data_IF_163887914133
#
_entry.id   IF_163887914133
#
_cell.length_a   1.000
_cell.length_b   1.000
_cell.length_c   1.000
_cell.angle_alpha   90.00
_cell.angle_beta   90.00
_cell.angle_gamma   90.00
#
_symmetry.space_group_name_H-M   'P 1'
#
loop_
_entity.id
_entity.type
_entity.pdbx_description
1 polymer ?
#
# COMPACT_ATOMS: atom_id res chain seq x y z
N UNK A 1 5.48 -10.64 17.49
CA UNK A 1 3.73 -10.82 17.27
C UNK A 1 3.65 -11.08 16.12
N UNK A 2 3.90 -12.32 15.81
CA UNK A 2 3.75 -12.94 14.19
C UNK A 2 2.13 -12.65 13.62
N UNK A 3 2.01 -11.99 12.44
CA UNK A 3 1.00 -12.11 12.14
C UNK A 3 1.22 -13.81 10.77
N UNK A 4 -0.07 -14.77 10.84
CA UNK A 4 0.19 -15.78 10.38
C UNK A 4 0.98 -15.48 8.40
N UNK A 5 1.38 -15.84 8.11
CA UNK A 5 2.29 -15.95 6.31
C UNK A 5 1.64 -16.81 6.03
N UNK A 6 0.33 -17.07 6.32
CA UNK A 6 -0.63 -18.86 5.76
C UNK A 6 -1.73 -18.56 4.42
N UNK A 7 -1.53 -17.30 3.95
CA UNK A 7 -2.37 -17.01 2.88
C UNK A 7 -1.76 -16.50 1.47
N UNK A 8 -0.28 -16.85 1.58
CA UNK A 8 0.37 -15.97 0.47
C UNK A 8 0.22 -16.99 -0.97
N UNK A 9 -0.07 -17.92 -1.33
CA UNK A 9 -0.13 -18.83 -2.39
C UNK A 9 -1.40 -18.54 -3.01
N UNK A 10 -2.61 -19.25 -2.16
CA UNK A 10 -4.01 -18.90 -3.33
C UNK A 10 -4.24 -17.63 -3.26
N UNK A 11 -4.24 -16.76 -2.48
CA UNK A 11 -4.58 -15.54 -2.67
C UNK A 11 -3.58 -14.91 -3.54
N UNK A 12 -2.48 -15.02 -3.55
CA UNK A 12 -1.52 -14.24 -4.50
C UNK A 12 -2.35 -14.63 -6.04
N UNK A 13 -1.97 -16.19 -6.41
CA UNK A 13 -2.50 -16.56 -7.77
C UNK A 13 -4.02 -15.99 -8.21
N UNK A 14 -5.08 -16.21 -6.97
CA UNK A 14 -6.40 -15.50 -7.35
C UNK A 14 -6.56 -14.26 -7.76
N UNK A 15 -5.61 -12.94 -7.12
CA UNK A 15 -5.35 -11.34 -7.38
C UNK A 15 -4.42 -11.43 -8.62
N UNK A 16 -3.64 -12.55 -9.16
CA UNK A 16 -3.49 -12.13 -10.65
C UNK A 16 -4.41 -12.68 -11.74
N UNK A 17 -5.62 -13.58 -11.03
CA UNK A 17 -6.60 -13.69 -12.23
C UNK A 17 -7.82 -13.37 -12.27
N UNK A 18 -7.72 -12.36 -11.43
CA UNK A 18 -9.21 -11.73 -11.79
C UNK A 18 -8.96 -9.94 -11.12
N UNK A 19 -8.26 -9.31 -12.41
CA UNK A 19 -7.60 -7.84 -12.34
C UNK A 19 -8.93 -6.74 -12.38
N UNK A 20 -10.31 -6.92 -11.92
CA UNK A 20 -11.72 -6.07 -11.90
C UNK A 20 -11.66 -5.73 -10.41
N UNK A 21 -11.27 -6.63 -9.61
CA UNK A 21 -12.06 -6.91 -8.11
C UNK A 21 -11.60 -5.53 -7.55
N UNK A 22 -10.58 -4.52 -7.96
CA UNK A 22 -10.07 -3.81 -7.61
C UNK A 22 -9.20 -4.00 -6.25
N UNK A 23 -8.51 -5.30 -6.05
CA UNK A 23 -8.03 -5.76 -4.77
C UNK A 23 -6.81 -6.65 -5.21
N UNK A 24 -5.97 -6.43 -5.46
CA UNK A 24 -4.77 -7.07 -6.01
C UNK A 24 -4.09 -7.33 -4.24
N UNK A 25 -4.33 -8.11 -3.93
CA UNK A 25 -4.32 -9.11 -2.46
C UNK A 25 -2.89 -9.24 -2.95
N UNK A 26 -2.28 -9.31 -4.25
CA UNK A 26 -0.81 -10.14 -3.80
C UNK A 26 0.17 -9.08 -3.95
N UNK A 27 0.05 -7.95 -4.50
CA UNK A 27 0.11 -6.20 -4.49
C UNK A 27 0.52 -6.19 -3.10
N UNK A 28 -0.80 -6.06 -2.66
CA UNK A 28 -1.18 -5.55 -1.27
C UNK A 28 -0.55 -6.04 -0.01
N UNK A 29 -0.04 -7.70 -0.15
CA UNK A 29 0.75 -7.87 0.71
C UNK A 29 2.61 -7.91 0.44
N UNK A 30 2.46 -8.00 -1.10
CA UNK A 30 4.06 -7.61 -1.09
C UNK A 30 4.33 -6.23 -0.56
N UNK A 31 3.36 -5.34 -1.01
CA UNK A 31 3.82 -3.99 -0.60
C UNK A 31 3.88 -4.18 1.19
N UNK A 32 4.05 -4.70 2.14
CA UNK A 32 3.63 -4.67 3.32
C UNK A 32 5.31 -5.62 3.48
N UNK A 33 5.79 -6.62 2.68
CA UNK A 33 6.88 -7.07 2.69
C UNK A 33 8.03 -5.93 2.52
N UNK A 34 7.59 -5.27 1.88
CA UNK A 34 8.34 -3.72 0.88
C UNK A 34 8.48 -2.75 2.15
N UNK A 35 7.46 -2.58 3.04
CA UNK A 35 7.94 -1.74 4.12
C UNK A 35 8.28 -2.56 5.27
N UNK A 36 8.35 -3.57 5.62
CA UNK A 36 8.49 -4.70 6.70
C UNK A 36 10.55 -4.33 6.64
N UNK A 37 10.83 -4.42 5.36
CA UNK A 37 12.42 -4.43 4.62
C UNK A 37 13.27 -3.64 5.39
N UNK A 38 13.18 -2.84 5.85
CA UNK A 38 14.15 -2.43 6.84
C UNK A 38 13.66 -2.57 8.74
N UNK A 39 12.81 -3.19 8.86
CA UNK A 39 12.59 -3.98 10.34
C UNK A 39 11.42 -3.03 10.84
N UNK A 40 10.77 -1.98 9.80
CA UNK A 40 9.61 -1.10 10.43
C UNK A 40 8.13 -1.37 9.59
N UNK A 41 6.97 -1.39 10.16
CA UNK A 41 5.70 -1.40 9.68
C UNK A 41 5.34 0.48 9.41
N UNK A 42 5.59 1.23 8.95
CA UNK A 42 5.66 2.50 8.86
C UNK A 42 4.82 3.26 7.74
N UNK A 43 4.71 2.72 6.83
CA UNK A 43 4.40 2.73 5.24
C UNK A 43 5.43 3.60 4.48
N UNK A 44 6.49 3.78 4.78
CA UNK A 44 7.72 4.40 4.27
C UNK A 44 8.73 3.00 4.24
N UNK A 45 9.02 3.10 3.29
CA UNK A 45 9.25 1.26 2.59
C UNK A 45 11.31 1.84 2.10
N UNK A 46 11.75 2.08 3.70
CA UNK A 46 13.26 2.65 3.90
C UNK A 46 14.04 1.62 3.02
N UNK A 47 14.16 0.96 3.12
CA UNK A 47 15.40 -0.18 2.53
C UNK A 47 15.44 -0.27 1.11
N UNK A 48 14.82 0.38 0.41
CA UNK A 48 14.31 0.95 -1.07
C UNK A 48 14.27 2.33 -1.42
N UNK A 49 13.44 2.96 -0.61
CA UNK A 49 13.51 4.43 -0.87
C UNK A 49 14.67 5.06 -0.65
N UNK A 50 15.64 6.07 -1.30
CA UNK A 50 16.31 6.46 -0.84
C UNK A 50 16.35 7.91 0.47
N UNK A 51 17.43 8.00 1.03
CA UNK A 51 16.99 8.99 2.20
C UNK A 51 16.49 10.17 1.77
N UNK A 52 16.95 10.86 0.91
CA UNK A 52 16.69 12.48 0.57
C UNK A 52 15.11 12.26 0.35
N UNK A 53 14.48 10.97 0.14
CA UNK A 53 12.85 10.88 -0.70
C UNK A 53 12.07 10.66 0.56
N UNK A 54 12.62 10.44 2.00
CA UNK A 54 11.80 9.47 2.81
C UNK A 54 11.00 10.62 3.26
N UNK A 55 11.57 11.35 3.85
CA UNK A 55 10.46 12.63 4.33
C UNK A 55 9.75 13.25 3.16
N UNK A 56 9.65 13.56 1.65
CA UNK A 56 8.82 14.03 1.25
C UNK A 56 7.81 13.12 0.52
N UNK A 57 8.30 11.62 0.70
CA UNK A 57 7.07 10.57 0.87
C UNK A 57 6.20 10.80 2.37
N UNK A 58 6.83 10.92 3.48
CA UNK A 58 5.99 10.98 4.55
C UNK A 58 4.93 12.23 4.57
N UNK A 59 5.60 13.12 4.07
CA UNK A 59 4.84 14.33 3.85
C UNK A 59 3.49 14.06 2.53
N UNK A 60 3.69 13.27 1.85
CA UNK A 60 2.64 13.02 0.97
C UNK A 60 2.07 12.28 1.46
N UNK A 61 2.40 11.10 1.91
CA UNK A 61 1.28 10.22 2.15
C UNK A 61 0.42 10.32 3.78
N UNK A 62 0.98 11.50 4.69
CA UNK A 62 0.31 12.01 5.66
C UNK A 62 -0.44 13.17 5.04
N UNK A 63 -0.67 13.60 4.33
CA UNK A 63 -1.48 14.42 3.14
C UNK A 63 -2.75 14.01 2.47
N UNK A 64 -2.17 12.75 1.88
CA UNK A 64 -3.49 12.09 1.44
C UNK A 64 -4.18 11.01 1.93
N UNK A 65 -3.53 10.75 3.14
CA UNK A 65 -3.54 10.08 4.78
C UNK A 65 -5.51 10.94 5.31
N UNK A 66 -5.22 12.19 5.35
CA UNK A 66 -5.71 13.39 5.50
C UNK A 66 -7.21 13.47 4.66
N UNK A 67 -6.96 13.59 3.09
CA UNK A 67 -7.98 13.28 2.47
C UNK A 67 -8.81 12.32 2.50
N UNK A 68 -8.03 11.20 2.36
CA UNK A 68 -9.08 10.18 2.32
C UNK A 68 -10.26 9.77 3.87
N UNK A 69 -9.35 9.92 4.95
CA UNK A 69 -10.35 9.93 5.79
C UNK A 69 -11.32 11.47 6.28
N UNK A 70 -10.83 12.01 5.50
CA UNK A 70 -11.98 13.22 5.60
C UNK A 70 -13.31 12.90 3.98
N UNK A 71 -12.80 12.25 3.64
CA UNK A 71 -14.04 11.34 2.53
C UNK A 71 -13.72 12.39 1.26
N UNK A 72 -12.40 13.18 1.09
CA UNK A 72 -12.08 13.75 -0.18
C UNK A 72 -11.24 13.04 -1.10
N UNK A 73 -11.25 11.79 -1.36
CA UNK A 73 -10.68 11.06 -1.97
C UNK A 73 -11.39 9.96 -2.57
N UNK A 74 -11.06 9.68 -4.28
CA UNK A 74 -11.09 8.35 -4.65
C UNK A 74 -10.96 7.10 -4.52
N UNK A 75 -9.27 6.83 -3.83
CA UNK A 75 -8.72 6.02 -2.89
C UNK A 75 -9.73 5.15 -2.05
N UNK A 76 -9.64 3.78 -2.27
CA UNK A 76 -10.35 3.17 -1.20
C UNK A 76 -10.46 3.46 0.31
N UNK A 77 -11.28 3.93 1.15
CA UNK A 77 -11.26 4.50 2.54
C UNK A 77 -10.82 3.13 3.39
N UNK A 78 -9.87 2.12 2.98
CA UNK A 78 -9.54 1.13 3.77
C UNK A 78 -8.01 1.65 4.08
N UNK A 79 -7.11 2.41 3.00
CA UNK A 79 -6.22 2.98 2.83
C UNK A 79 -5.93 3.94 4.11
N UNK A 80 -7.15 4.79 4.28
CA UNK A 80 -6.90 5.75 5.60
C UNK A 80 -6.90 5.13 7.03
N UNK A 81 -6.90 3.46 7.17
CA UNK A 81 -6.64 2.91 8.40
C UNK A 81 -5.59 3.03 9.07
N UNK A 82 -4.04 3.42 8.48
CA UNK A 82 -2.77 3.30 9.05
C UNK A 82 -1.76 3.57 8.12
N UNK A 83 -0.77 4.08 7.89
CA UNK A 83 0.21 4.45 7.43
C UNK A 83 0.76 3.38 6.13
N UNK A 84 0.33 1.69 6.93
CA UNK A 84 0.79 0.74 6.10
C UNK A 84 -0.03 0.50 5.37
N UNK A 85 -1.35 0.57 5.49
CA UNK A 85 -2.71 -0.12 4.55
C UNK A 85 -2.47 1.10 3.62
N UNK A 86 -2.38 2.41 3.73
CA UNK A 86 -1.88 3.32 3.07
C UNK A 86 -1.14 3.20 1.67
N UNK A 87 0.13 2.77 2.21
CA UNK A 87 1.21 2.36 1.42
C UNK A 87 0.83 1.20 0.44
N UNK A 88 0.22 -0.05 0.85
CA UNK A 88 -0.43 -1.55 0.32
C UNK A 88 -1.32 -0.88 -0.86
N UNK A 89 -2.57 -0.16 -0.30
CA UNK A 89 -3.30 -0.04 -0.99
C UNK A 89 -2.80 1.41 -2.60
N UNK A 90 -1.93 2.33 -2.09
CA UNK A 90 -1.76 3.38 -2.99
C UNK A 90 -0.93 2.08 -4.20
N UNK A 91 -0.03 1.17 -3.78
CA UNK A 91 0.30 0.13 -4.82
C UNK A 91 -0.52 -0.40 -5.72
N UNK A 92 -1.77 -1.22 -5.35
CA UNK A 92 -2.65 -1.72 -5.96
C UNK A 92 -2.74 -0.91 -6.82
N UNK A 93 -3.47 0.51 -6.60
CA UNK A 93 -3.70 1.34 -7.74
C UNK A 93 -2.81 1.79 -8.65
N UNK A 94 -1.11 1.94 -8.20
CA UNK A 94 -0.95 2.09 -9.07
C UNK A 94 -0.14 1.10 -10.12
N UNK A 95 -0.32 -0.07 -10.06
CA UNK A 95 -0.37 -1.10 -10.83
C UNK A 95 -1.43 -1.90 -11.76
N UNK A 96 -2.81 -1.26 -11.26
CA UNK A 96 -3.97 -1.41 -11.62
C UNK A 96 -4.76 -0.47 -12.35
N UNK A 97 -4.61 0.51 -12.07
CA UNK A 97 -4.84 2.01 -12.01
C UNK A 97 -4.09 3.22 -12.49
N UNK A 98 -2.94 3.28 -13.01
CA UNK A 98 -1.67 4.28 -12.58
C UNK A 98 -2.62 5.37 -13.29
N UNK A 99 -3.65 5.43 -14.18
CA UNK A 99 -4.32 7.37 -14.37
C UNK A 99 -4.84 7.87 -13.38
N UNK A 100 -5.49 6.96 -12.49
CA UNK A 100 -6.02 7.55 -11.09
C UNK A 100 -5.18 8.10 -10.03
N UNK A 101 -3.87 8.12 -10.28
CA UNK A 101 -2.77 8.74 -9.50
C UNK A 101 -1.78 9.74 -10.01
N UNK A 102 -2.27 10.75 -10.70
CA UNK A 102 -1.06 11.71 -11.20
C UNK A 102 -1.74 13.18 -10.04
#
# INVERSE_FOLDING_TARGET
>A
MSLPYLLAAAALVQGFADADDRRNVGVHEFAHLVDEADGQIDGVPGAVLPPALRQPWAEVMHRELAAIRAGDSDIDPYAGTNEAEFFAVVNEYFFERPEKLQ
#
